data_IF_309741670153
#
_entry.id   IF_309741670153
#
_cell.length_a   1.000
_cell.length_b   1.000
_cell.length_c   1.000
_cell.angle_alpha   90.00
_cell.angle_beta   90.00
_cell.angle_gamma   90.00
#
_symmetry.space_group_name_H-M   'P 1'
#
loop_
_entity.id
_entity.type
_entity.pdbx_description
1 polymer ?
#
# COMPACT_ATOMS: atom_id res chain seq x y z
N UNK A 1 -45.55 -26.27 27.70
CA UNK A 1 -45.91 -24.81 27.63
C UNK A 1 -45.04 -24.27 29.12
N UNK A 2 -43.89 -23.64 29.31
CA UNK A 2 -43.28 -23.08 30.50
C UNK A 2 -43.70 -21.68 29.67
N UNK A 3 -44.36 -21.09 30.73
CA UNK A 3 -44.33 -19.22 30.81
C UNK A 3 -43.36 -18.64 31.36
N UNK A 4 -42.54 -18.77 30.26
CA UNK A 4 -41.05 -17.68 30.93
C UNK A 4 -41.68 -16.57 31.57
N UNK A 5 -41.29 -16.43 32.80
CA UNK A 5 -41.61 -14.97 33.94
C UNK A 5 -41.54 -14.05 32.69
N UNK A 6 -41.21 -13.05 32.83
CA UNK A 6 -40.80 -11.66 32.41
C UNK A 6 -39.59 -11.52 33.23
N UNK A 7 -38.75 -11.65 32.36
CA UNK A 7 -37.56 -10.80 33.32
C UNK A 7 -37.32 -9.48 33.76
N UNK A 8 -37.34 -9.28 34.77
CA UNK A 8 -37.25 -7.95 34.69
C UNK A 8 -36.14 -7.67 33.82
N UNK A 9 -36.01 -6.81 33.17
CA UNK A 9 -34.81 -5.67 32.58
C UNK A 9 -33.96 -4.55 33.23
N UNK A 10 -32.44 -5.17 33.17
CA UNK A 10 -31.59 -3.90 34.63
C UNK A 10 -30.92 -3.12 33.54
N UNK A 11 -30.96 -2.07 33.89
CA UNK A 11 -30.07 -0.94 33.33
C UNK A 11 -29.11 -0.61 34.32
N UNK A 12 -27.72 -0.90 34.19
CA UNK A 12 -26.31 -0.94 35.07
C UNK A 12 -25.70 0.40 34.07
N UNK A 13 -25.92 1.12 35.77
CA UNK A 13 -24.07 2.50 35.27
C UNK A 13 -22.71 1.46 36.07
N UNK A 14 -22.11 1.84 34.85
CA UNK A 14 -20.76 1.21 35.45
C UNK A 14 -19.89 2.52 34.94
N UNK A 15 -19.07 2.91 36.80
CA UNK A 15 -17.98 4.12 37.11
C UNK A 15 -16.85 3.10 37.78
N UNK A 16 -15.61 3.07 36.23
CA UNK A 16 -14.63 2.31 36.76
C UNK A 16 -14.70 1.00 37.01
N UNK A 17 -14.42 0.61 37.82
CA UNK A 17 -14.71 -1.37 38.57
C UNK A 17 -15.80 -1.57 39.28
N UNK A 18 -16.88 -0.48 39.37
CA UNK A 18 -18.08 -0.84 39.73
C UNK A 18 -19.32 -0.69 39.03
N UNK A 19 -19.71 -1.57 38.69
CA UNK A 19 -21.16 -2.02 37.91
C UNK A 19 -22.74 -1.61 39.21
N UNK A 20 -23.38 -0.81 38.82
CA UNK A 20 -24.51 -0.75 39.52
C UNK A 20 -25.77 -0.60 38.86
N UNK A 21 -25.99 -1.71 39.47
CA UNK A 21 -27.55 -2.22 38.27
C UNK A 21 -29.08 -2.32 38.70
N UNK A 22 -29.95 -1.12 38.83
CA UNK A 22 -31.16 -0.80 38.79
C UNK A 22 -31.88 -1.70 37.96
N UNK A 23 -33.48 -2.19 38.38
CA UNK A 23 -33.76 -2.60 37.36
C UNK A 23 -34.89 -1.19 36.84
N UNK A 24 -34.87 -1.93 35.13
CA UNK A 24 -36.13 -0.66 34.50
C UNK A 24 -37.19 -1.35 35.10
N UNK A 25 -37.98 -0.18 35.37
CA UNK A 25 -39.03 0.25 36.17
C UNK A 25 -40.43 -0.42 35.02
N UNK A 26 -40.92 -0.91 35.30
CA UNK A 26 -42.28 -1.32 33.97
C UNK A 26 -43.18 -0.31 33.70
N UNK A 27 -43.14 1.25 33.87
CA UNK A 27 -43.56 1.82 32.78
C UNK A 27 -42.61 2.38 31.76
N UNK A 28 -41.64 1.73 31.95
CA UNK A 28 -40.57 2.59 30.79
C UNK A 28 -39.72 1.98 30.20
N UNK A 29 -40.66 2.24 28.75
CA UNK A 29 -40.06 1.96 27.44
C UNK A 29 -40.07 0.26 26.97
N UNK A 30 -40.35 0.16 25.74
CA UNK A 30 -40.60 -1.27 24.86
C UNK A 30 -38.91 -1.58 24.61
N UNK A 31 -38.41 -2.62 24.94
CA UNK A 31 -37.06 -2.91 25.09
C UNK A 31 -36.67 -2.82 23.46
N UNK A 32 -35.29 -2.68 23.58
CA UNK A 32 -34.80 -2.37 22.16
C UNK A 32 -34.77 -3.88 21.96
N UNK A 33 -35.30 -3.93 20.69
CA UNK A 33 -35.20 -5.36 19.93
C UNK A 33 -34.78 -5.38 18.96
N UNK A 34 -33.47 -4.43 18.71
CA UNK A 34 -32.88 -4.31 17.08
C UNK A 34 -31.28 -5.15 17.56
N UNK A 35 -30.74 -6.05 16.07
CA UNK A 35 -30.02 -6.39 16.15
C UNK A 35 -28.51 -5.75 16.76
N UNK A 36 -28.00 -6.09 17.81
CA UNK A 36 -27.18 -5.80 18.20
C UNK A 36 -26.98 -4.57 19.30
N UNK A 37 -28.09 -4.94 20.20
CA UNK A 37 -28.10 -4.37 21.39
C UNK A 37 -28.24 -5.29 22.64
N UNK A 38 -28.14 -5.08 23.84
CA UNK A 38 -28.75 -5.82 24.58
C UNK A 38 -28.25 -5.24 26.27
N UNK A 39 -28.51 -5.74 27.13
CA UNK A 39 -29.15 -5.79 28.30
C UNK A 39 -27.97 -6.46 28.85
N UNK A 40 -27.34 -6.09 30.47
CA UNK A 40 -26.84 -6.99 31.30
C UNK A 40 -27.38 -8.31 31.80
N UNK A 41 -27.51 -9.22 31.96
CA UNK A 41 -28.08 -10.16 33.10
C UNK A 41 -27.70 -9.87 34.65
N UNK A 42 -28.36 -8.96 35.27
CA UNK A 42 -28.24 -8.86 37.15
C UNK A 42 -28.26 -10.09 37.95
N UNK A 43 -28.85 -11.29 36.97
CA UNK A 43 -29.29 -11.99 37.96
C UNK A 43 -27.81 -13.61 37.52
N UNK A 44 -27.29 -13.28 36.38
CA UNK A 44 -26.22 -14.12 36.11
C UNK A 44 -25.13 -13.51 35.34
N UNK A 45 -23.93 -13.09 36.49
CA UNK A 45 -23.16 -12.28 36.30
C UNK A 45 -22.12 -13.41 35.49
N UNK A 46 -21.82 -12.68 34.18
CA UNK A 46 -21.57 -13.46 32.90
C UNK A 46 -22.14 -13.48 31.61
N UNK A 47 -23.92 -13.40 31.99
CA UNK A 47 -24.54 -13.53 30.80
C UNK A 47 -25.14 -11.92 30.36
N UNK A 48 -25.37 -11.63 29.15
CA UNK A 48 -26.64 -10.97 28.26
C UNK A 48 -27.25 -11.25 28.30
N UNK A 49 -28.42 -10.32 28.14
CA UNK A 49 -29.81 -10.12 27.93
C UNK A 49 -30.07 -10.28 26.68
N UNK A 50 -30.66 -10.68 25.44
CA UNK A 50 -31.07 -10.11 23.94
C UNK A 50 -32.27 -10.03 23.92
N UNK A 51 -33.07 -9.16 23.41
CA UNK A 51 -34.52 -8.92 22.90
C UNK A 51 -34.65 -9.21 22.12
N UNK A 52 -35.66 -10.27 21.63
CA UNK A 52 -35.88 -10.29 19.57
C UNK A 52 -37.38 -10.25 19.47
N UNK A 53 -37.73 -9.08 18.33
CA UNK A 53 -39.30 -8.95 18.16
C UNK A 53 -39.71 -10.24 17.12
N UNK A 54 -40.67 -10.74 17.08
CA UNK A 54 -41.72 -11.61 16.03
C UNK A 54 -42.66 -10.95 15.50
N UNK A 55 -43.38 -10.46 15.28
CA UNK A 55 -44.52 -10.03 15.17
C UNK A 55 -44.57 -8.59 15.69
N UNK A 56 -46.13 -8.81 16.79
CA UNK A 56 -45.94 -7.63 17.64
C UNK A 56 -45.52 -8.62 18.88
N UNK A 57 -45.05 -9.48 19.32
CA UNK A 57 -44.57 -10.53 20.55
C UNK A 57 -43.10 -9.92 20.52
N UNK A 58 -42.61 -9.34 21.80
CA UNK A 58 -41.07 -9.46 22.32
C UNK A 58 -40.79 -10.45 22.98
N UNK A 59 -39.92 -11.12 22.98
CA UNK A 59 -38.85 -12.46 23.59
C UNK A 59 -37.74 -11.78 23.98
N UNK A 60 -37.32 -11.70 25.28
CA UNK A 60 -35.59 -11.89 25.69
C UNK A 60 -35.62 -13.03 26.84
N UNK A 61 -34.06 -13.25 26.19
CA UNK A 61 -33.36 -14.61 26.10
C UNK A 61 -32.19 -13.75 27.28
N UNK A 62 -32.10 -14.57 28.47
CA UNK A 62 -30.22 -14.74 29.24
C UNK A 62 -29.58 -16.11 28.12
N UNK A 63 -28.84 -15.28 27.47
CA UNK A 63 -27.52 -16.35 26.65
C UNK A 63 -26.06 -16.00 27.63
N UNK A 64 -25.61 -17.07 27.43
CA UNK A 64 -24.21 -16.92 28.26
C UNK A 64 -23.04 -16.05 27.27
N UNK A 65 -22.37 -15.08 27.54
CA UNK A 65 -22.33 -14.01 27.19
C UNK A 65 -21.08 -14.84 26.13
N UNK A 66 -20.48 -14.35 25.34
CA UNK A 66 -19.08 -14.44 24.39
C UNK A 66 -18.10 -14.85 25.75
N UNK A 67 -17.63 -16.04 24.55
CA UNK A 67 -16.27 -17.07 25.37
C UNK A 67 -15.22 -15.97 25.68
N UNK A 68 -13.77 -16.55 26.48
CA UNK A 68 -12.78 -16.07 26.84
C UNK A 68 -11.84 -15.81 24.72
N UNK A 69 -12.31 -17.15 23.99
CA UNK A 69 -11.89 -16.90 23.14
C UNK A 69 -12.49 -16.14 21.65
N UNK A 70 -13.94 -15.55 22.18
CA UNK A 70 -14.63 -14.77 20.98
C UNK A 70 -14.42 -13.66 21.24
N UNK A 71 -13.04 -12.48 20.99
CA UNK A 71 -12.26 -11.35 20.95
C UNK A 71 -12.99 -10.76 19.95
N UNK A 72 -13.30 -9.40 20.15
CA UNK A 72 -13.81 -8.51 19.10
C UNK A 72 -15.45 -8.45 18.98
N UNK A 73 -16.36 -9.45 19.91
CA UNK A 73 -17.68 -8.98 20.15
C UNK A 73 -18.23 -8.14 20.73
N UNK A 74 -18.95 -7.46 20.82
CA UNK A 74 -19.76 -6.32 21.35
C UNK A 74 -21.18 -6.34 21.80
N UNK A 75 -21.65 -5.55 22.06
CA UNK A 75 -23.46 -5.26 22.13
C UNK A 75 -23.62 -4.44 22.49
N UNK A 76 -24.33 -3.27 22.23
CA UNK A 76 -24.67 -1.67 22.50
C UNK A 76 -25.20 -2.06 23.69
N UNK A 77 -24.76 -0.91 24.91
CA UNK A 77 -25.89 -1.02 26.06
C UNK A 77 -26.99 -0.44 25.58
N UNK A 78 -28.10 -1.55 25.47
CA UNK A 78 -29.67 -0.57 25.66
C UNK A 78 -30.17 0.30 26.07
N UNK A 79 -30.03 0.69 27.31
CA UNK A 79 -29.78 1.72 27.96
C UNK A 79 -28.97 2.68 28.04
N UNK A 80 -28.01 3.03 27.14
CA UNK A 80 -27.33 3.93 26.78
C UNK A 80 -27.82 4.74 25.41
N UNK A 81 -28.51 5.98 25.66
CA UNK A 81 -28.90 7.56 25.08
C UNK A 81 -27.53 7.89 24.76
N UNK A 82 -27.64 7.84 23.52
CA UNK A 82 -26.55 8.16 22.92
C UNK A 82 -26.19 10.03 23.48
N UNK A 83 -25.30 9.95 24.59
CA UNK A 83 -24.74 11.23 25.00
C UNK A 83 -24.26 11.79 23.54
N UNK A 84 -24.10 12.84 22.91
CA UNK A 84 -23.09 13.79 22.43
C UNK A 84 -22.25 13.83 23.27
N UNK A 85 -21.07 13.80 22.65
CA UNK A 85 -19.98 14.35 23.06
C UNK A 85 -19.16 13.13 23.81
N UNK A 86 -19.26 12.11 24.19
CA UNK A 86 -18.80 11.02 25.45
C UNK A 86 -17.69 10.07 23.99
N UNK A 87 -18.28 9.95 22.94
CA UNK A 87 -17.52 8.31 22.44
C UNK A 87 -16.10 8.80 22.47
N UNK A 88 -15.38 8.41 21.96
CA UNK A 88 -14.18 7.89 20.73
C UNK A 88 -14.45 8.37 19.70
N UNK A 89 -13.80 9.04 18.56
CA UNK A 89 -14.45 8.91 17.05
C UNK A 89 -14.08 7.74 16.32
N UNK A 90 -14.96 7.21 15.88
CA UNK A 90 -14.76 5.76 14.67
C UNK A 90 -14.35 4.42 15.76
N UNK A 91 -14.99 3.71 16.16
CA UNK A 91 -14.93 2.61 16.57
C UNK A 91 -15.86 1.38 16.37
N UNK A 92 -15.43 0.24 16.17
CA UNK A 92 -15.66 -0.92 14.80
C UNK A 92 -15.78 -1.95 16.04
N UNK A 93 -16.70 -2.76 16.09
CA UNK A 93 -16.70 -3.93 16.69
C UNK A 93 -17.58 -5.16 16.30
N UNK A 94 -17.22 -6.41 16.75
CA UNK A 94 -18.13 -7.32 15.58
C UNK A 94 -19.51 -7.40 16.36
N UNK A 95 -20.74 -7.20 15.72
CA UNK A 95 -22.34 -7.62 16.32
C UNK A 95 -22.05 -9.23 16.60
N UNK A 96 -22.38 -9.39 18.25
CA UNK A 96 -22.39 -10.62 19.04
C UNK A 96 -24.29 -11.61 18.46
N UNK A 97 -25.08 -10.50 18.49
CA UNK A 97 -26.25 -10.98 17.70
C UNK A 97 -26.24 -11.82 16.77
N UNK A 98 -25.64 -10.95 15.64
CA UNK A 98 -25.50 -11.34 13.99
C UNK A 98 -23.76 -11.16 13.53
N UNK A 99 -23.14 -12.07 13.45
CA UNK A 99 -21.92 -12.26 12.94
C UNK A 99 -21.55 -11.53 11.37
N UNK A 100 -22.85 -10.80 10.63
CA UNK A 100 -22.76 -10.30 9.35
C UNK A 100 -22.57 -8.29 9.57
N UNK A 101 -22.95 -8.07 10.82
CA UNK A 101 -23.10 -6.92 11.32
C UNK A 101 -21.89 -6.63 12.42
N UNK A 102 -21.88 -5.45 12.38
CA UNK A 102 -20.76 -4.66 12.74
C UNK A 102 -21.37 -3.75 13.61
N UNK A 103 -20.94 -3.02 14.90
CA UNK A 103 -21.46 -1.84 15.96
C UNK A 103 -20.47 -0.55 15.43
N UNK A 104 -20.67 0.41 15.28
CA UNK A 104 -19.81 1.06 14.89
C UNK A 104 -20.41 2.45 15.31
N UNK A 105 -19.02 2.83 16.45
CA UNK A 105 -19.87 4.12 17.40
C UNK A 105 -18.80 5.52 16.66
N UNK A 106 -19.52 6.53 16.65
CA UNK A 106 -19.09 7.84 16.64
C UNK A 106 -18.94 8.58 17.47
N UNK A 107 -18.39 10.01 16.88
CA UNK A 107 -18.15 10.83 18.93
C UNK A 107 -19.58 11.92 18.60
N UNK A 108 -20.38 12.00 17.89
CA UNK A 108 -21.61 12.12 16.64
C UNK A 108 -22.72 11.71 16.80
N UNK A 109 -22.44 10.31 16.34
CA UNK A 109 -24.30 9.74 16.75
C UNK A 109 -23.96 8.56 17.13
N UNK A 110 -23.84 8.31 17.81
CA UNK A 110 -23.42 7.28 19.24
C UNK A 110 -22.91 5.95 18.69
N UNK A 111 -23.79 4.73 18.73
CA UNK A 111 -23.18 3.20 18.43
C UNK A 111 -24.64 3.45 17.97
N UNK A 112 -24.34 2.61 16.59
CA UNK A 112 -25.37 2.06 15.54
C UNK A 112 -24.91 0.71 14.86
N UNK A 113 -24.98 -0.16 14.41
CA UNK A 113 -25.23 -0.99 13.58
C UNK A 113 -25.20 -1.28 12.60
N UNK A 114 -24.26 -1.95 11.43
CA UNK A 114 -24.12 -1.70 9.73
C UNK A 114 -24.00 -3.37 9.16
N UNK A 115 -24.48 -3.28 8.03
CA UNK A 115 -23.42 -4.46 7.55
C UNK A 115 -22.51 -4.46 7.41
N UNK A 116 -21.76 -5.87 8.14
CA UNK A 116 -20.01 -5.85 7.94
C UNK A 116 -19.54 -6.12 6.58
N UNK A 117 -20.23 -7.17 6.13
CA UNK A 117 -20.13 -7.13 4.56
C UNK A 117 -21.60 -7.26 3.37
N UNK A 118 -21.87 -6.19 3.14
CA UNK A 118 -22.72 -5.94 1.93
C UNK A 118 -22.67 -6.68 0.69
N UNK A 119 -21.53 -7.19 0.28
CA UNK A 119 -21.16 -7.15 -0.93
C UNK A 119 -20.45 -8.37 -1.47
N UNK A 120 -21.00 -9.01 -2.59
CA UNK A 120 -21.06 -10.69 -3.21
C UNK A 120 -19.56 -11.13 -3.52
N UNK A 121 -18.84 -9.77 -3.46
CA UNK A 121 -16.96 -10.45 -3.78
C UNK A 121 -16.16 -9.31 -3.15
N UNK A 122 -15.52 -9.83 -2.34
CA UNK A 122 -14.32 -9.51 -1.69
C UNK A 122 -14.22 -9.05 -0.18
N UNK A 123 -12.95 -9.17 0.33
CA UNK A 123 -13.49 -9.11 2.10
C UNK A 123 -13.28 -7.84 2.22
N UNK A 124 -14.33 -7.12 3.38
CA UNK A 124 -14.15 -5.89 3.93
C UNK A 124 -13.05 -5.59 5.54
N UNK A 125 -12.49 -4.74 5.58
CA UNK A 125 -11.53 -4.69 7.20
C UNK A 125 -12.37 -3.75 7.27
N UNK A 126 -11.80 -2.97 8.84
CA UNK A 126 -12.37 -1.67 9.68
C UNK A 126 -10.90 -2.11 11.01
N UNK A 127 -10.70 -0.79 11.21
CA UNK A 127 -9.88 -0.99 12.66
C UNK A 127 -10.65 -1.37 13.75
N UNK A 128 -9.74 -2.67 14.04
CA UNK A 128 -10.32 -2.40 15.75
C UNK A 128 -10.21 -1.90 16.97
N UNK A 129 -11.78 -1.37 17.63
CA UNK A 129 -11.85 -0.70 18.35
C UNK A 129 -10.98 -0.71 19.70
N UNK A 130 -10.18 0.91 19.48
CA UNK A 130 -9.12 1.25 20.79
C UNK A 130 -9.75 0.97 22.38
N UNK A 131 -10.72 1.81 22.73
CA UNK A 131 -11.39 2.03 23.43
C UNK A 131 -13.20 1.23 23.90
N UNK A 132 -12.61 0.20 25.02
CA UNK A 132 -13.43 -0.85 24.96
C UNK A 132 -14.47 -0.46 26.31
N UNK A 133 -14.24 1.02 26.70
CA UNK A 133 -15.17 1.08 27.96
C UNK A 133 -16.38 1.53 27.90
N UNK A 134 -17.11 1.61 26.58
CA UNK A 134 -18.67 1.59 25.72
C UNK A 134 -19.18 0.74 25.06
N UNK A 135 -18.34 -0.27 24.97
CA UNK A 135 -19.23 -1.67 24.69
C UNK A 135 -19.09 -2.79 25.78
N UNK A 136 -20.14 -3.52 26.33
CA UNK A 136 -19.91 -4.41 27.00
C UNK A 136 -19.25 -5.41 26.25
N UNK A 137 -17.84 -5.76 26.79
CA UNK A 137 -16.43 -6.75 26.67
C UNK A 137 -17.36 -7.45 28.30
N UNK A 138 -17.71 -8.67 28.15
CA UNK A 138 -17.44 -9.31 29.13
C UNK A 138 -16.24 -9.75 29.35
N UNK A 139 -15.56 -9.25 30.29
CA UNK A 139 -14.20 -9.33 30.92
C UNK A 139 -14.36 -10.13 31.80
N UNK A 140 -13.39 -11.44 31.63
CA UNK A 140 -13.82 -12.09 32.91
C UNK A 140 -12.43 -11.45 34.41
N UNK A 141 -12.96 -11.68 35.25
CA UNK A 141 -12.40 -11.14 36.37
C UNK A 141 -10.96 -11.85 36.52
N UNK A 142 -10.45 -10.03 36.70
CA UNK A 142 -9.22 -10.07 37.03
C UNK A 142 -7.61 -10.93 37.01
N UNK A 143 -7.13 -11.50 35.83
CA UNK A 143 -5.20 -11.35 35.97
C UNK A 143 -4.89 -11.59 34.92
N UNK A 144 -4.71 -10.86 33.79
CA UNK A 144 -3.53 -10.82 32.91
C UNK A 144 -3.62 -9.24 32.30
N UNK A 145 -1.76 -9.22 31.85
CA UNK A 145 -1.64 -7.75 31.56
C UNK A 145 -2.03 -7.26 30.21
N UNK A 146 -2.86 -6.00 29.93
CA UNK A 146 -2.26 -5.35 28.28
C UNK A 146 -3.46 -5.75 27.45
N UNK A 147 -5.15 -5.96 27.29
CA UNK A 147 -5.08 -6.61 25.56
C UNK A 147 -4.26 -6.45 24.67
N UNK A 148 -3.38 -7.29 23.92
CA UNK A 148 -2.31 -6.64 23.45
C UNK A 148 -3.46 -6.13 21.19
N UNK A 149 -3.04 -4.60 21.39
CA UNK A 149 -3.68 -4.40 20.17
C UNK A 149 -3.55 -4.37 18.53
N UNK A 150 -3.45 -6.08 18.57
CA UNK A 150 -2.91 -6.43 17.31
C UNK A 150 -3.82 -6.85 15.97
N UNK A 151 -5.12 -6.50 16.40
CA UNK A 151 -6.37 -6.76 15.39
C UNK A 151 -6.76 -6.07 14.04
N UNK A 152 -7.56 -6.21 12.97
CA UNK A 152 -8.20 -6.13 12.34
C UNK A 152 -9.33 -6.51 12.45
N UNK A 153 -10.43 -6.18 12.36
CA UNK A 153 -11.95 -6.88 11.84
C UNK A 153 -11.94 -7.50 10.39
N UNK A 154 -11.58 -8.61 10.15
CA UNK A 154 -12.40 -9.13 8.52
C UNK A 154 -13.72 -9.64 8.38
N UNK A 155 -14.48 -9.15 7.39
CA UNK A 155 -16.05 -9.07 7.13
C UNK A 155 -16.19 -10.01 5.93
N UNK A 156 -15.91 -11.11 5.89
CA UNK A 156 -16.64 -11.92 4.61
C UNK A 156 -17.68 -12.31 4.89
N UNK A 157 -18.41 -12.83 3.49
CA UNK A 157 -19.86 -13.52 3.56
C UNK A 157 -20.13 -15.00 4.06
N UNK A 158 -19.25 -15.76 4.31
CA UNK A 158 -19.04 -17.06 4.52
C UNK A 158 -19.07 -17.04 5.95
N UNK A 159 -18.02 -16.17 6.60
CA UNK A 159 -17.71 -16.39 8.52
C UNK A 159 -18.58 -15.09 8.59
N UNK A 160 -18.61 -13.82 8.28
CA UNK A 160 -19.24 -12.98 8.94
C UNK A 160 -17.80 -12.41 9.21
N UNK A 161 -18.30 -11.22 10.15
CA UNK A 161 -16.95 -10.69 10.60
C UNK A 161 -16.14 -10.99 11.78
N UNK A 162 -14.34 -11.31 11.88
CA UNK A 162 -14.02 -12.03 12.50
C UNK A 162 -13.04 -10.84 12.87
N UNK A 163 -12.36 -11.23 13.97
CA UNK A 163 -11.40 -10.70 14.56
C UNK A 163 -9.70 -11.21 14.20
N UNK A 164 -9.32 -10.66 13.32
CA UNK A 164 -7.93 -11.70 12.74
C UNK A 164 -6.39 -10.48 13.26
N UNK A 165 -5.56 -11.26 13.80
CA UNK A 165 -4.44 -10.74 13.60
C UNK A 165 -3.63 -9.72 12.79
N UNK A 166 -2.84 -8.96 12.92
CA UNK A 166 -2.83 -7.58 12.40
C UNK A 166 -1.03 -8.49 11.81
N UNK A 167 -0.54 -8.65 10.23
CA UNK A 167 0.43 -8.99 9.69
C UNK A 167 1.75 -8.20 9.95
N UNK A 168 1.85 -7.24 10.88
CA UNK A 168 2.60 -5.90 10.83
C UNK A 168 3.40 -7.29 11.90
N UNK A 169 4.68 -6.34 11.76
CA UNK A 169 6.22 -6.82 12.15
C UNK A 169 7.08 -5.40 12.60
N UNK A 170 8.17 -5.66 13.40
CA UNK A 170 8.67 -4.73 14.01
C UNK A 170 9.03 -4.02 13.00
N UNK A 171 9.70 -4.25 12.06
CA UNK A 171 10.20 -3.71 10.84
C UNK A 171 9.27 -3.20 9.24
N UNK A 172 8.56 -3.53 9.26
CA UNK A 172 7.49 -3.22 8.46
C UNK A 172 5.76 -3.56 8.87
N UNK A 173 5.60 -2.29 8.75
CA UNK A 173 3.85 -2.27 8.98
C UNK A 173 2.64 -3.19 7.60
N UNK A 174 1.97 -3.13 8.17
CA UNK A 174 0.89 -3.99 7.46
C UNK A 174 -0.76 -2.90 6.91
N UNK A 175 -1.17 -3.22 5.79
CA UNK A 175 -1.71 -1.96 5.16
C UNK A 175 -3.15 -2.99 4.89
N UNK A 176 -4.36 -2.22 5.27
CA UNK A 176 -5.78 -3.14 4.82
C UNK A 176 -6.86 -1.90 3.76
N UNK A 177 -7.39 -2.18 3.00
CA UNK A 177 -7.97 -1.20 2.48
C UNK A 177 -9.49 -0.89 3.56
N UNK A 178 -9.34 0.32 4.60
CA UNK A 178 -10.51 0.52 4.96
C UNK A 178 -12.03 0.74 4.26
N UNK A 179 -12.84 -0.19 4.91
CA UNK A 179 -14.35 -0.17 4.40
C UNK A 179 -15.18 0.85 5.38
N UNK A 180 -15.03 1.65 6.30
CA UNK A 180 -15.29 2.49 7.03
C UNK A 180 -16.61 3.60 6.46
N UNK A 181 -15.71 3.86 4.96
CA UNK A 181 -16.37 5.30 4.60
C UNK A 181 -15.98 4.96 3.07
N UNK A 182 -16.79 4.36 2.11
CA UNK A 182 -17.03 4.15 1.25
C UNK A 182 -17.22 5.24 0.06
N UNK A 183 -17.07 6.95 0.86
CA UNK A 183 -16.44 7.76 -0.03
C UNK A 183 -14.99 8.75 -0.37
N UNK A 184 -14.77 8.03 0.79
CA UNK A 184 -12.77 8.42 0.89
C UNK A 184 -12.05 7.02 0.83
N UNK A 185 -10.89 7.41 0.27
CA UNK A 185 -9.62 6.49 0.29
C UNK A 185 -8.85 6.31 2.07
N UNK A 186 -9.20 5.77 2.21
CA UNK A 186 -9.34 5.06 3.51
C UNK A 186 -8.21 3.79 3.55
N UNK A 187 -7.29 3.80 4.19
CA UNK A 187 -6.43 2.46 4.67
C UNK A 187 -6.19 2.41 6.39
N UNK A 188 -6.02 1.50 6.02
CA UNK A 188 -5.96 0.64 7.54
C UNK A 188 -4.42 0.40 7.83
N UNK A 189 -3.30 1.26 8.93
CA UNK A 189 -1.72 1.22 8.96
C UNK A 189 -1.90 0.60 10.02
N UNK A 190 -1.46 -0.66 10.43
CA UNK A 190 -1.15 -1.60 11.62
C UNK A 190 0.60 -2.15 11.78
N UNK A 191 0.76 -1.46 12.79
CA UNK A 191 2.42 -1.95 13.85
C UNK A 191 2.06 -2.85 14.44
N UNK A 192 3.10 -3.73 15.00
CA UNK A 192 2.69 -4.91 16.26
C UNK A 192 2.00 -4.09 17.48
N UNK A 193 1.82 -2.80 17.64
CA UNK A 193 1.19 -2.51 18.60
C UNK A 193 -0.05 -1.99 18.47
N UNK A 194 -0.50 -1.32 17.44
CA UNK A 194 -2.18 -1.00 16.70
C UNK A 194 -2.19 -1.17 15.49
N UNK A 195 -3.50 -0.60 15.23
CA UNK A 195 -3.78 -0.07 13.79
C UNK A 195 -4.87 0.83 13.79
N UNK A 196 -4.59 1.65 12.82
CA UNK A 196 -5.02 3.18 12.56
C UNK A 196 -5.35 3.59 11.07
N UNK A 197 -6.85 3.97 11.28
CA UNK A 197 -7.12 4.35 10.26
C UNK A 197 -7.25 5.90 9.59
N UNK A 198 -6.50 5.97 8.16
CA UNK A 198 -6.27 7.25 8.01
C UNK A 198 -6.65 7.18 5.78
N UNK A 199 -6.28 8.65 5.85
CA UNK A 199 -5.99 8.71 4.35
C UNK A 199 -5.00 8.27 3.91
N UNK A 200 -5.24 6.90 2.52
CA UNK A 200 -4.52 6.86 2.05
C UNK A 200 -3.68 7.53 0.86
N UNK A 201 -2.60 7.41 0.29
CA UNK A 201 -1.89 7.75 -0.44
C UNK A 201 -2.54 8.07 -2.02
N UNK A 202 -2.55 8.92 -2.45
CA UNK A 202 -3.75 8.88 -4.20
C UNK A 202 -2.50 9.64 -4.81
N UNK A 203 -1.20 9.66 -4.44
CA UNK A 203 0.10 9.90 -5.09
C UNK A 203 -0.05 9.00 -6.24
N UNK A 204 0.49 9.57 -7.74
CA UNK A 204 0.45 8.34 -8.43
C UNK A 204 2.05 8.15 -8.26
N UNK A 205 2.27 6.27 -9.05
CA UNK A 205 3.26 5.72 -9.13
C UNK A 205 3.43 5.38 -7.50
N UNK A 206 2.65 5.93 -6.56
CA UNK A 206 2.60 4.96 -4.80
C UNK A 206 1.36 4.02 -5.13
N UNK A 207 1.95 2.94 -3.92
CA UNK A 207 1.40 1.72 -3.64
C UNK A 207 1.44 1.34 -1.90
N UNK A 208 0.48 0.28 -1.85
CA UNK A 208 0.82 0.15 -0.05
C UNK A 208 0.97 -1.65 -0.76
N UNK A 209 1.76 -2.32 0.10
CA UNK A 209 2.02 -3.85 -0.37
C UNK A 209 0.26 -4.50 0.53
N UNK A 210 -0.18 -5.37 -0.03
CA UNK A 210 -1.63 -5.73 0.52
C UNK A 210 -0.99 -6.64 1.52
N UNK A 211 -1.41 -7.10 2.32
CA UNK A 211 -1.40 -7.74 3.45
C UNK A 211 -1.47 -9.21 3.71
N UNK A 212 -2.45 -9.22 2.72
CA UNK A 212 -3.79 -10.40 2.64
C UNK A 212 -3.14 -11.05 1.47
N UNK A 213 -3.12 -10.92 0.79
CA UNK A 213 -2.48 -11.55 -0.59
C UNK A 213 -0.98 -10.72 -1.15
N UNK A 214 0.31 -11.49 -1.29
CA UNK A 214 1.43 -10.96 -1.49
C UNK A 214 1.74 -10.76 -2.69
N UNK A 215 0.78 -11.12 -3.38
CA UNK A 215 0.62 -10.73 -4.78
C UNK A 215 -0.05 -9.13 -5.23
N UNK A 216 -0.57 -9.07 -4.33
CA UNK A 216 -1.30 -7.44 -4.83
C UNK A 216 -0.80 -6.45 -3.86
N UNK A 217 -0.82 -5.33 -4.29
CA UNK A 217 -1.16 -4.27 -3.70
C UNK A 217 -2.30 -3.15 -3.95
N UNK A 218 -2.42 -2.27 -2.97
CA UNK A 218 -3.43 -0.96 -2.63
C UNK A 218 -2.85 0.01 -3.50
N UNK A 219 -4.29 0.30 -4.55
CA UNK A 219 -3.70 1.58 -4.77
C UNK A 219 -5.05 2.70 -4.24
N UNK A 220 -4.60 4.08 -4.09
CA UNK A 220 -5.84 4.51 -3.82
C UNK A 220 -6.16 6.19 -4.53
N UNK A 221 -7.55 6.50 -5.11
CA UNK A 221 -7.68 7.20 -5.70
C UNK A 221 -8.54 8.51 -4.93
N UNK A 222 -8.96 9.51 -5.26
CA UNK A 222 -9.37 10.53 -4.66
C UNK A 222 -10.78 10.02 -4.04
N UNK A 223 -11.47 9.17 -4.83
CA UNK A 223 -12.47 8.68 -4.02
C UNK A 223 -12.59 7.25 -3.38
N UNK A 224 -11.58 6.46 -3.61
CA UNK A 224 -11.57 5.48 -2.61
C UNK A 224 -9.87 4.60 -2.80
N UNK A 225 -9.97 3.37 -1.58
CA UNK A 225 -8.88 3.01 -2.14
C UNK A 225 -9.31 1.52 -2.46
N UNK A 226 -8.69 0.88 -3.56
CA UNK A 226 -8.92 -1.15 -3.47
C UNK A 226 -8.11 -1.75 -4.03
N UNK A 227 -8.23 -2.88 -4.10
CA UNK A 227 -7.66 -4.25 -4.05
C UNK A 227 -9.06 -4.54 -5.82
N UNK A 228 -8.04 -5.47 -6.01
CA UNK A 228 -6.90 -5.94 -6.65
C UNK A 228 -6.27 -4.55 -7.69
N UNK A 229 -5.59 -3.46 -7.32
CA UNK A 229 -4.81 -2.88 -8.20
C UNK A 229 -4.04 -4.42 -8.53
N UNK A 230 -4.17 -4.69 -9.63
CA UNK A 230 -3.69 -6.15 -10.19
C UNK A 230 -1.89 -6.18 -10.14
N UNK A 231 -1.46 -6.69 -9.10
CA UNK A 231 -0.51 -7.92 -9.43
C UNK A 231 -0.73 -9.23 -10.05
N UNK A 232 -2.31 -9.44 -9.90
CA UNK A 232 -2.62 -10.50 -11.06
C UNK A 232 -2.15 -10.65 -12.07
N UNK A 233 -0.73 -11.10 -12.20
CA UNK A 233 -0.15 -11.35 -13.51
C UNK A 233 0.66 -10.26 -14.56
N UNK A 234 0.80 -9.02 -13.94
CA UNK A 234 1.67 -8.38 -14.55
C UNK A 234 2.59 -7.77 -13.58
N UNK A 235 3.75 -7.83 -14.07
CA UNK A 235 5.68 -7.00 -13.36
C UNK A 235 4.92 -5.68 -13.58
N UNK A 236 5.54 -5.41 -12.42
CA UNK A 236 5.13 -3.56 -12.02
C UNK A 236 6.12 -3.19 -10.68
N UNK A 237 6.47 -2.31 -10.49
CA UNK A 237 7.18 -1.23 -9.42
C UNK A 237 5.90 -0.23 -9.03
N UNK A 238 6.02 -0.37 -7.74
CA UNK A 238 5.79 1.00 -6.93
C UNK A 238 6.57 1.75 -5.83
N UNK A 239 6.17 2.95 -5.68
CA UNK A 239 6.57 3.52 -4.67
C UNK A 239 5.76 3.19 -3.39
N UNK A 240 6.89 2.69 -2.55
CA UNK A 240 6.14 2.41 -1.32
C UNK A 240 5.49 3.34 -0.21
N UNK A 241 3.81 3.72 -0.53
CA UNK A 241 3.10 4.89 0.17
C UNK A 241 3.21 4.68 1.87
N UNK A 242 3.49 3.92 2.35
CA UNK A 242 4.01 3.86 3.43
C UNK A 242 5.11 3.89 3.83
N UNK A 243 6.40 4.12 2.99
CA UNK A 243 7.65 4.36 3.25
C UNK A 243 8.33 5.07 2.09
N UNK A 244 8.88 6.29 1.98
CA UNK A 244 8.89 6.58 0.32
C UNK A 244 10.10 6.34 -0.29
N UNK A 245 11.12 5.72 0.90
CA UNK A 245 12.21 5.46 1.39
C UNK A 245 12.47 3.87 0.52
N UNK A 246 11.50 3.04 0.17
CA UNK A 246 11.00 1.57 -0.39
C UNK A 246 10.28 1.62 -1.57
N UNK A 247 10.92 0.63 -2.02
CA UNK A 247 9.96 0.31 -3.35
C UNK A 247 9.37 -0.96 -3.01
N UNK A 248 7.84 -1.34 -4.02
CA UNK A 248 7.31 -2.59 -4.32
C UNK A 248 7.63 -2.54 -5.52
N UNK A 249 7.90 -3.94 -5.72
CA UNK A 249 8.67 -4.31 -6.93
C UNK A 249 7.53 -5.90 -7.12
N UNK A 250 6.49 -5.88 -7.59
CA UNK A 250 5.64 -6.99 -7.99
C UNK A 250 6.52 -7.72 -9.62
N UNK A 251 6.80 -8.95 -9.14
CA UNK A 251 6.73 -10.10 -10.45
C UNK A 251 5.09 -10.91 -10.09
N UNK A 252 5.12 -12.10 -11.24
CA UNK A 252 4.18 -12.68 -11.61
C UNK A 252 3.31 -13.04 -10.53
N UNK A 253 4.08 -13.64 -9.31
CA UNK A 253 3.81 -14.38 -8.12
C UNK A 253 3.83 -13.50 -6.68
N UNK A 254 4.35 -12.44 -6.65
CA UNK A 254 4.80 -12.00 -5.12
C UNK A 254 5.11 -10.32 -5.34
N UNK A 255 4.71 -9.28 -5.12
CA UNK A 255 5.18 -8.61 -4.63
C UNK A 255 6.04 -8.10 -3.37
N UNK A 256 7.41 -7.80 -3.42
CA UNK A 256 8.36 -7.30 -2.19
C UNK A 256 9.00 -6.27 -2.22
N UNK A 257 8.90 -6.22 -0.78
CA UNK A 257 10.10 -4.73 -1.00
C UNK A 257 11.43 -4.67 -1.02
N UNK A 258 11.53 -3.26 -1.63
CA UNK A 258 13.44 -3.35 -1.89
C UNK A 258 13.32 -2.03 -1.10
N UNK A 259 14.84 -2.04 -0.51
CA UNK A 259 15.41 -0.91 -0.28
C UNK A 259 15.77 -0.27 -1.52
N UNK A 260 15.48 1.30 -1.18
CA UNK A 260 16.21 2.33 -2.19
C UNK A 260 17.72 2.37 -1.51
N UNK A 261 18.82 2.53 -2.42
CA UNK A 261 20.21 2.80 -1.62
C UNK A 261 20.56 4.19 -1.33
N UNK A 262 21.32 4.48 -0.46
CA UNK A 262 21.83 5.63 -0.12
C UNK A 262 22.79 6.27 -0.95
N UNK A 263 23.00 5.43 -2.34
CA UNK A 263 24.34 6.17 -3.08
C UNK A 263 23.79 7.75 -3.44
N UNK A 264 24.57 8.42 -3.90
CA UNK A 264 24.61 9.60 -4.89
C UNK A 264 24.42 9.73 -6.08
N UNK A 265 23.21 8.96 -6.32
CA UNK A 265 23.05 8.11 -8.10
C UNK A 265 21.93 7.83 -7.98
N UNK A 266 20.96 8.89 -9.33
CA UNK A 266 19.75 8.28 -9.13
C UNK A 266 19.34 7.05 -9.25
N UNK A 267 18.55 6.29 -8.98
CA UNK A 267 18.26 4.85 -8.74
C UNK A 267 16.95 4.85 -9.79
N UNK A 268 16.94 4.39 -11.27
CA UNK A 268 15.97 4.63 -12.19
C UNK A 268 14.98 3.30 -12.31
N UNK A 269 14.00 3.48 -12.15
CA UNK A 269 12.55 2.05 -11.87
C UNK A 269 12.19 2.25 -12.61
N UNK A 270 11.66 0.97 -13.88
CA UNK A 270 10.53 1.48 -14.36
C UNK A 270 10.02 -0.04 -14.31
N UNK A 271 8.30 0.35 -14.17
CA UNK A 271 7.53 -0.25 -15.06
C UNK A 271 6.57 0.44 -14.38
N UNK A 272 5.38 0.51 -15.75
CA UNK A 272 3.68 1.30 -15.54
C UNK A 272 3.32 0.73 -16.28
N UNK A 273 1.81 0.00 -15.94
CA UNK A 273 0.51 -0.62 -16.56
C UNK A 273 0.56 0.89 -17.96
N UNK A 274 -0.03 0.21 -18.85
CA UNK A 274 -0.66 0.63 -19.82
C UNK A 274 -0.95 1.88 -20.57
N UNK A 275 -1.02 2.99 -19.33
CA UNK A 275 -1.20 4.18 -19.51
C UNK A 275 -0.51 5.21 -18.56
N UNK A 276 0.36 5.00 -18.46
CA UNK A 276 1.65 6.44 -17.42
C UNK A 276 2.96 6.31 -17.93
N UNK A 277 3.39 7.44 -19.08
CA UNK A 277 5.22 7.57 -18.87
C UNK A 277 5.98 8.27 -17.30
N UNK A 278 6.35 7.09 -16.90
CA UNK A 278 7.11 7.40 -16.23
C UNK A 278 8.06 6.48 -15.76
N UNK A 279 9.54 6.59 -15.16
CA UNK A 279 10.26 6.31 -14.29
C UNK A 279 10.12 6.96 -12.90
N UNK A 280 10.52 6.08 -11.82
CA UNK A 280 10.45 6.63 -10.45
C UNK A 280 12.44 6.44 -10.35
N UNK A 281 12.43 7.50 -9.98
CA UNK A 281 13.75 8.04 -9.71
C UNK A 281 13.75 8.19 -7.94
N UNK A 282 14.68 7.89 -7.15
CA UNK A 282 15.30 7.59 -6.22
C UNK A 282 16.70 8.52 -5.92
N UNK A 283 16.38 9.67 -4.98
CA UNK A 283 17.28 10.45 -4.54
C UNK A 283 17.57 10.43 -3.03
N UNK A 284 19.30 10.63 -3.34
CA UNK A 284 19.79 10.73 -2.09
C UNK A 284 19.89 11.95 -1.27
N UNK A 285 18.98 12.40 -0.31
CA UNK A 285 19.63 13.82 0.67
C UNK A 285 21.19 13.86 1.35
N UNK A 286 21.91 14.36 1.06
CA UNK A 286 22.92 14.28 1.84
C UNK A 286 22.73 14.65 3.08
N UNK A 287 21.78 16.26 3.84
CA UNK A 287 21.76 17.38 4.67
C UNK A 287 20.68 16.07 5.16
N UNK A 288 19.67 15.38 4.68
CA UNK A 288 18.73 14.29 5.42
C UNK A 288 19.60 13.09 6.00
N UNK A 289 20.37 12.74 4.76
CA UNK A 289 21.07 10.98 5.31
C UNK A 289 19.97 10.26 4.50
N UNK A 290 18.99 10.63 4.26
CA UNK A 290 17.69 9.89 3.35
C UNK A 290 17.42 9.50 1.75
N UNK A 291 16.91 8.53 1.73
CA UNK A 291 16.82 8.00 0.48
C UNK A 291 15.13 8.63 -0.07
N UNK A 292 14.58 9.52 -0.85
CA UNK A 292 13.39 9.65 -1.24
C UNK A 292 13.00 9.39 -2.64
N UNK A 293 11.80 8.38 -2.91
CA UNK A 293 11.48 8.01 -4.31
C UNK A 293 10.61 8.90 -4.89
N UNK A 294 10.52 9.26 -6.14
CA UNK A 294 9.19 9.96 -6.68
C UNK A 294 8.98 9.41 -7.99
N UNK A 295 7.89 9.37 -8.43
CA UNK A 295 7.59 9.56 -10.18
C UNK A 295 7.96 10.39 -10.68
N UNK A 296 8.97 10.57 -12.07
CA UNK A 296 8.95 11.39 -12.87
C UNK A 296 8.79 11.11 -14.38
N UNK A 297 7.42 11.76 -14.66
CA UNK A 297 7.58 11.82 -15.87
C UNK A 297 7.22 13.16 -16.98
N UNK A 298 8.11 14.08 -16.75
CA UNK A 298 8.76 15.23 -17.74
C UNK A 298 9.88 15.25 -17.67
N UNK A 299 10.98 14.90 -16.88
CA UNK A 299 12.31 15.32 -16.91
C UNK A 299 12.75 13.41 -17.70
N UNK A 300 12.65 12.85 -17.03
CA UNK A 300 13.07 11.14 -17.16
C UNK A 300 12.86 10.81 -18.68
N UNK A 301 11.20 11.10 -19.74
CA UNK A 301 10.68 9.98 -20.30
C UNK A 301 11.19 10.92 -21.53
N UNK A 302 12.11 10.82 -22.34
CA UNK A 302 12.45 11.55 -23.84
C UNK A 302 12.57 10.01 -24.50
N UNK A 303 12.25 10.27 -25.82
CA UNK A 303 12.46 9.24 -26.68
C UNK A 303 13.74 8.70 -27.03
N UNK A 304 14.28 7.74 -27.17
CA UNK A 304 16.13 7.31 -26.64
C UNK A 304 16.53 7.26 -25.89
N UNK A 305 15.87 7.92 -24.44
CA UNK A 305 16.48 8.03 -23.04
C UNK A 305 16.94 6.38 -22.85
N UNK A 306 18.56 6.46 -22.08
CA UNK A 306 18.77 5.28 -22.07
C UNK A 306 19.43 5.58 -20.09
N UNK A 307 19.26 4.74 -19.54
CA UNK A 307 19.18 4.45 -18.37
C UNK A 307 19.69 3.41 -17.31
N UNK A 308 20.45 3.14 -16.78
CA UNK A 308 21.05 2.36 -15.17
C UNK A 308 19.78 1.58 -14.91
N UNK A 309 19.23 0.34 -14.80
CA UNK A 309 18.11 -0.22 -13.84
C UNK A 309 18.91 -0.56 -12.52
N UNK A 310 18.25 0.34 -12.15
CA UNK A 310 18.72 0.04 -10.32
C UNK A 310 18.16 -1.05 -9.49
N UNK A 311 17.37 -1.48 -10.39
CA UNK A 311 16.88 -2.80 -9.91
C UNK A 311 17.83 -4.46 -10.19
N UNK A 312 18.47 -3.70 -11.29
CA UNK A 312 19.76 -5.00 -11.82
C UNK A 312 20.50 -5.50 -10.79
N UNK A 313 20.50 -6.93 -10.62
CA UNK A 313 21.29 -7.37 -9.51
C UNK A 313 21.46 -7.28 -8.18
N UNK A 314 19.95 -6.30 -7.64
CA UNK A 314 19.72 -6.10 -6.48
C UNK A 314 18.38 -7.90 -5.57
N UNK A 315 18.31 -8.27 -4.61
CA UNK A 315 17.82 -8.90 -4.15
C UNK A 315 16.11 -8.96 -4.85
N UNK A 316 15.80 -9.70 -4.49
CA UNK A 316 14.62 -10.03 -5.19
C UNK A 316 13.89 -8.75 -6.38
N UNK A 317 15.15 -8.48 -6.77
CA UNK A 317 14.89 -6.65 -7.89
C UNK A 317 14.93 -7.98 -9.44
N UNK A 318 15.84 -7.22 -10.56
CA UNK A 318 15.70 -7.48 -12.14
C UNK A 318 17.10 -8.12 -11.99
N UNK A 319 17.31 -9.69 -12.77
CA UNK A 319 18.45 -10.15 -13.35
C UNK A 319 19.08 -10.38 -14.54
N UNK A 320 18.26 -9.76 -15.32
CA UNK A 320 17.91 -10.14 -16.79
C UNK A 320 18.50 -8.50 -17.19
N UNK A 321 18.22 -7.49 -17.13
CA UNK A 321 17.79 -6.14 -17.79
C UNK A 321 18.70 -5.12 -16.76
N UNK A 322 20.03 -5.27 -17.17
CA UNK A 322 21.10 -3.86 -16.91
C UNK A 322 20.72 -2.62 -17.26
N UNK A 323 19.84 -2.43 -18.15
CA UNK A 323 19.27 -0.80 -18.71
C UNK A 323 17.79 -0.98 -18.52
N UNK A 324 17.34 0.79 -18.85
CA UNK A 324 16.01 0.51 -18.97
C UNK A 324 16.10 1.59 -20.47
N UNK A 325 15.26 1.75 -20.92
CA UNK A 325 15.67 2.52 -22.52
C UNK A 325 13.58 2.79 -22.78
N UNK A 326 13.76 4.01 -22.93
CA UNK A 326 12.70 4.51 -23.45
C UNK A 326 12.57 5.01 -24.83
N UNK A 327 11.12 4.47 -25.70
CA UNK A 327 10.50 4.91 -26.40
C UNK A 327 9.58 6.38 -26.35
N UNK A 328 8.62 6.56 -27.35
CA UNK A 328 8.25 7.81 -27.56
C UNK A 328 6.55 7.97 -26.49
N UNK A 329 6.31 6.30 -25.99
CA UNK A 329 5.48 5.63 -25.23
C UNK A 329 5.62 5.33 -24.02
N UNK A 330 6.58 4.65 -24.05
CA UNK A 330 7.41 3.95 -22.60
C UNK A 330 8.63 3.78 -22.11
N UNK A 331 8.71 3.55 -21.39
CA UNK A 331 10.62 2.98 -20.73
C UNK A 331 10.16 1.45 -20.21
N UNK A 332 11.33 0.58 -20.71
CA UNK A 332 11.29 -0.65 -20.42
C UNK A 332 12.68 -1.22 -20.07
N UNK A 333 12.30 -2.33 -19.11
CA UNK A 333 13.27 -3.01 -18.58
C UNK A 333 14.12 -3.73 -20.09
N UNK A 334 15.58 -3.30 -20.30
CA UNK A 334 16.45 -4.17 -21.03
C UNK A 334 17.74 -4.43 -21.39
N UNK A 335 17.75 -5.86 -21.82
CA UNK A 335 19.11 -6.11 -21.88
C UNK A 335 20.29 -5.21 -22.74
N UNK A 336 21.27 -4.90 -22.60
CA UNK A 336 22.02 -4.21 -23.43
C UNK A 336 22.68 -4.98 -24.34
N UNK A 337 22.47 -4.36 -25.44
CA UNK A 337 22.87 -4.83 -26.78
C UNK A 337 24.11 -4.68 -26.88
N UNK A 338 25.43 -5.99 -27.35
CA UNK A 338 26.26 -6.00 -27.53
C UNK A 338 26.90 -6.48 -28.37
N UNK A 339 27.89 -5.66 -29.57
CA UNK A 339 28.07 -5.17 -30.86
C UNK A 339 29.29 -5.37 -30.49
N UNK A 340 30.12 -6.25 -31.71
CA UNK A 340 31.71 -6.15 -32.00
C UNK A 340 32.39 -6.40 -30.79
N UNK A 341 33.78 -5.25 -30.42
CA UNK A 341 34.91 -5.27 -29.20
C UNK A 341 34.47 -5.64 -28.07
N UNK A 342 33.39 -6.70 -27.77
CA UNK A 342 32.78 -6.53 -26.36
C UNK A 342 32.60 -5.63 -25.60
N UNK A 343 32.28 -4.71 -26.17
CA UNK A 343 31.43 -3.48 -25.39
C UNK A 343 30.39 -3.21 -25.93
N UNK A 344 29.71 -1.63 -25.44
CA UNK A 344 28.75 -1.29 -26.09
C UNK A 344 28.32 -0.13 -25.17
N UNK A 345 28.18 1.28 -25.63
CA UNK A 345 28.51 2.36 -25.20
C UNK A 345 26.54 3.17 -25.56
N UNK A 346 26.22 3.80 -24.19
CA UNK A 346 24.64 4.38 -24.43
C UNK A 346 24.92 5.74 -23.91
N UNK A 347 24.26 6.71 -23.94
CA UNK A 347 24.06 7.77 -23.73
C UNK A 347 23.32 7.73 -22.35
N UNK A 348 23.84 8.00 -21.18
CA UNK A 348 23.72 8.18 -19.82
C UNK A 348 21.92 9.37 -19.74
N UNK A 349 21.25 9.23 -20.08
CA UNK A 349 20.29 10.43 -19.89
C UNK A 349 19.95 10.62 -18.30
N UNK A 350 20.40 10.39 -17.58
CA UNK A 350 20.00 11.02 -15.93
C UNK A 350 20.86 12.16 -15.74
N UNK A 351 20.23 13.32 -14.63
CA UNK A 351 20.04 14.54 -14.50
C UNK A 351 21.67 14.85 -14.48
N UNK A 352 22.33 14.44 -14.58
CA UNK A 352 23.98 14.66 -14.46
C UNK A 352 24.90 15.18 -16.06
N UNK A 353 24.18 14.11 -16.54
CA UNK A 353 24.24 13.97 -18.19
C UNK A 353 23.31 14.97 -18.76
N UNK A 354 22.09 15.50 -18.31
CA UNK A 354 21.28 16.60 -18.65
C UNK A 354 21.89 17.95 -18.80
N UNK A 355 23.04 18.24 -17.36
CA UNK A 355 23.48 19.30 -17.29
C UNK A 355 25.01 19.59 -17.60
N UNK A 356 25.03 18.48 -18.81
CA UNK A 356 26.40 18.42 -19.63
C UNK A 356 27.26 18.48 -19.28
N UNK A 357 27.63 17.98 -17.82
CA UNK A 357 28.75 17.65 -16.95
C UNK A 357 30.30 16.98 -17.42
N UNK A 358 30.00 15.99 -18.64
CA UNK A 358 30.81 14.93 -18.54
C UNK A 358 31.24 14.25 -17.72
N UNK A 359 30.60 14.28 -16.32
CA UNK A 359 30.84 13.15 -15.55
C UNK A 359 29.65 12.59 -15.67
N UNK A 360 30.05 10.88 -15.31
CA UNK A 360 28.51 10.05 -15.58
C UNK A 360 27.94 9.91 -17.14
N UNK A 361 28.38 10.70 -17.92
CA UNK A 361 27.55 10.90 -19.39
C UNK A 361 27.18 9.79 -20.37
N UNK A 362 28.32 9.04 -19.79
CA UNK A 362 28.57 7.56 -20.29
C UNK A 362 27.62 6.02 -19.83
N UNK A 363 26.64 5.31 -20.53
CA UNK A 363 26.90 3.88 -19.58
C UNK A 363 27.57 3.37 -20.59
N UNK A 364 28.50 2.52 -19.66
CA UNK A 364 29.31 1.21 -20.97
C UNK A 364 28.57 -0.47 -20.38
N UNK A 365 28.17 -1.02 -20.87
CA UNK A 365 28.62 -2.49 -21.08
C UNK A 365 29.04 -3.44 -21.62
N UNK A 366 29.39 -4.96 -21.05
CA UNK A 366 30.52 -5.75 -21.67
C UNK A 366 29.60 -6.75 -21.54
N UNK A 367 28.09 -7.01 -21.32
CA UNK A 367 27.77 -8.43 -21.80
C UNK A 367 25.58 -8.33 -21.35
N UNK A 368 25.12 -8.52 -22.63
CA UNK A 368 23.88 -8.86 -22.45
C UNK A 368 23.02 -8.30 -21.44
N UNK A 369 23.25 -9.38 -19.86
CA UNK A 369 22.78 -9.20 -18.60
C UNK A 369 23.79 -9.37 -17.63
N UNK A 370 24.34 -8.30 -17.65
CA UNK A 370 25.48 -7.67 -16.35
C UNK A 370 25.44 -6.54 -16.02
N UNK A 371 25.90 -6.23 -15.28
CA UNK A 371 25.84 -5.12 -14.67
C UNK A 371 26.50 -4.09 -15.54
N UNK A 372 26.14 -2.76 -15.59
CA UNK A 372 26.48 -1.25 -16.80
C UNK A 372 27.10 -0.68 -15.85
N UNK A 373 28.18 -0.01 -15.88
CA UNK A 373 28.88 1.08 -15.38
C UNK A 373 28.87 1.96 -15.96
N UNK A 374 29.02 2.98 -14.92
CA UNK A 374 29.20 4.43 -15.69
C UNK A 374 30.45 4.71 -15.44
N UNK A 375 30.97 5.77 -16.36
CA UNK A 375 31.71 6.28 -17.06
C UNK A 375 31.75 7.96 -17.39
N UNK A 376 33.31 8.39 -17.26
CA UNK A 376 32.95 10.03 -17.49
C UNK A 376 33.72 9.88 -19.33
N UNK A 377 32.71 10.99 -19.83
CA UNK A 377 32.81 11.38 -21.32
C UNK A 377 34.67 12.54 -20.54
N UNK A 378 35.54 12.65 -22.12
CA UNK A 378 36.14 13.35 -22.42
C UNK A 378 36.00 13.77 -23.74
N UNK A 379 36.46 15.10 -23.02
CA UNK A 379 36.54 15.96 -24.46
C UNK A 379 36.90 15.90 -25.92
N UNK A 380 36.25 15.73 -27.25
CA UNK A 380 36.28 14.72 -28.53
C UNK A 380 36.31 12.92 -28.34
N UNK A 381 35.67 12.30 -27.11
CA UNK A 381 35.48 11.05 -27.18
C UNK A 381 34.58 10.76 -28.12
N UNK A 382 34.68 9.59 -29.01
CA UNK A 382 33.74 9.47 -30.01
C UNK A 382 33.16 8.30 -30.09
N UNK A 383 32.32 7.67 -29.48
CA UNK A 383 31.38 6.04 -29.39
C UNK A 383 30.23 5.79 -30.30
N UNK A 384 30.43 4.24 -30.79
CA UNK A 384 29.25 4.03 -31.48
C UNK A 384 28.22 3.93 -30.14
N UNK A 385 27.13 4.62 -30.92
CA UNK A 385 25.80 4.48 -30.03
C UNK A 385 25.10 3.02 -29.85
N UNK A 386 25.17 2.40 -29.44
CA UNK A 386 24.18 1.32 -28.97
C UNK A 386 23.01 1.31 -29.15
N UNK A 387 22.26 2.73 -28.89
CA UNK A 387 21.19 2.66 -28.86
C UNK A 387 20.11 3.15 -30.21
N UNK A 388 21.67 3.05 -31.30
CA UNK A 388 21.00 3.42 -32.57
C UNK A 388 20.48 2.16 -33.32
N UNK A 389 19.02 2.54 -33.77
CA UNK A 389 17.72 2.13 -34.55
C UNK A 389 17.85 3.36 -35.82
N UNK A 390 17.27 2.45 -37.26
CA UNK A 390 17.30 3.51 -38.45
C UNK A 390 16.17 3.76 -38.37
N UNK A 391 15.26 2.98 -37.94
CA UNK A 391 13.44 3.58 -37.92
C UNK A 391 13.57 4.82 -36.70
N UNK A 392 13.83 4.38 -35.19
CA UNK A 392 13.57 4.87 -34.05
C UNK A 392 14.33 6.27 -33.48
N UNK A 393 16.06 5.91 -33.61
CA UNK A 393 16.94 6.42 -33.29
C UNK A 393 17.76 6.65 -33.89
N UNK A 394 18.09 7.44 -35.15
CA UNK A 394 18.76 7.42 -36.15
C UNK A 394 20.55 8.14 -35.70
N UNK A 395 20.86 8.06 -34.87
CA UNK A 395 21.54 8.96 -34.35
C UNK A 395 23.21 7.87 -34.04
N UNK A 396 23.78 7.51 -34.71
CA UNK A 396 24.54 6.42 -35.16
C UNK A 396 25.98 6.49 -33.82
N UNK A 397 26.34 7.86 -33.12
CA UNK A 397 27.41 8.06 -33.10
C UNK A 397 26.96 8.89 -31.24
N UNK A 398 27.54 8.82 -30.46
CA UNK A 398 28.06 9.73 -29.24
C UNK A 398 29.43 10.59 -28.77
N UNK A 399 29.22 11.69 -29.04
CA UNK A 399 30.25 12.71 -28.75
C UNK A 399 30.17 13.71 -28.12
N UNK A 400 31.50 13.68 -26.72
CA UNK A 400 31.64 14.37 -25.87
C UNK A 400 32.52 16.00 -26.09
N UNK A 401 32.18 16.90 -25.68
CA UNK A 401 32.81 18.05 -25.75
C UNK A 401 32.63 18.49 -24.34
N UNK A 402 33.98 19.24 -24.20
CA UNK A 402 34.15 20.21 -22.68
C UNK A 402 32.53 21.08 -22.59
N UNK A 403 32.14 21.95 -23.73
CA UNK A 403 30.94 23.07 -22.95
C UNK A 403 29.72 22.37 -23.93
N UNK A 404 29.51 21.32 -23.28
CA UNK A 404 28.06 20.66 -23.66
C UNK A 404 28.01 18.73 -23.71
N UNK A 405 29.05 18.66 -22.33
CA UNK A 405 28.82 16.95 -21.56
C UNK A 405 28.92 15.75 -23.45
N UNK A 406 28.34 15.04 -23.18
CA UNK A 406 28.00 13.74 -24.23
C UNK A 406 26.86 13.91 -24.61
N UNK A 407 26.44 13.93 -26.03
CA UNK A 407 25.65 14.00 -27.15
C UNK A 407 24.83 12.49 -28.10
N UNK A 408 24.30 12.71 -28.26
CA UNK A 408 24.04 11.50 -29.99
C UNK A 408 23.78 12.42 -30.97
N UNK A 409 25.04 11.99 -31.73
CA UNK A 409 24.99 12.49 -33.09
C UNK A 409 24.78 12.04 -34.52
N UNK A 410 24.53 12.00 -35.68
CA UNK A 410 24.28 11.22 -36.87
C UNK A 410 25.17 11.52 -37.09
N UNK A 411 26.02 10.24 -38.29
CA UNK A 411 26.85 10.18 -39.03
C UNK A 411 27.19 11.05 -40.08
N UNK A 412 27.84 11.86 -40.24
CA UNK A 412 27.53 12.78 -41.58
C UNK A 412 28.31 12.49 -42.31
N UNK A 413 27.67 11.34 -43.20
CA UNK A 413 28.33 10.78 -44.34
C UNK A 413 26.85 10.94 -45.64
N UNK A 414 27.75 10.68 -46.69
CA UNK A 414 27.27 11.64 -48.28
C UNK A 414 26.98 9.42 -48.59
N UNK A 415 27.48 8.52 -47.76
CA UNK A 415 27.91 7.40 -48.34
C UNK A 415 26.81 6.34 -47.47
N UNK A 416 25.93 5.43 -48.42
CA UNK A 416 25.35 4.04 -47.62
C UNK A 416 25.94 3.20 -46.99
N UNK A 417 27.38 3.21 -47.07
CA UNK A 417 28.56 2.13 -46.70
C UNK A 417 29.11 2.85 -45.47
N UNK A 418 29.42 2.84 -44.42
CA UNK A 418 29.65 3.34 -43.07
C UNK A 418 30.75 2.16 -42.86
N UNK A 419 31.84 2.22 -42.93
CA UNK A 419 33.18 1.60 -42.08
C UNK A 419 33.56 2.56 -40.85
N UNK A 420 33.82 1.85 -39.99
CA UNK A 420 34.00 2.45 -38.94
C UNK A 420 34.86 2.15 -38.22
N UNK A 421 36.40 2.64 -38.64
CA UNK A 421 37.86 1.76 -38.12
C UNK A 421 38.00 3.06 -36.73
N UNK A 422 37.94 2.29 -35.69
CA UNK A 422 38.05 2.48 -34.06
C UNK A 422 39.40 2.63 -34.29
N UNK A 423 40.30 3.39 -34.89
CA UNK A 423 42.08 3.99 -34.55
C UNK A 423 41.91 5.26 -34.62
N UNK A 424 42.52 5.65 -33.35
CA UNK A 424 42.80 7.09 -32.88
C UNK A 424 42.77 8.00 -34.03
N UNK A 425 42.23 9.36 -33.95
CA UNK A 425 42.78 10.41 -35.28
C UNK A 425 42.10 10.03 -36.54
N UNK A 426 41.20 10.64 -36.99
CA UNK A 426 40.73 11.08 -38.52
C UNK A 426 40.67 12.48 -37.89
N UNK A 427 41.90 13.49 -38.82
CA UNK A 427 42.30 14.89 -38.93
C UNK A 427 41.41 14.73 -40.56
N UNK A 428 40.26 15.04 -40.79
CA UNK A 428 39.75 15.24 -42.35
C UNK A 428 40.42 16.62 -42.28
N UNK A 429 41.60 17.06 -43.62
CA UNK A 429 41.84 17.93 -43.98
C UNK A 429 41.42 17.89 -45.20
N UNK A 430 39.98 19.06 -45.50
CA UNK A 430 39.39 19.03 -46.39
C UNK A 430 40.57 19.71 -47.37
N UNK A 431 40.35 19.26 -48.57
CA UNK A 431 40.86 20.09 -49.71
C UNK A 431 39.94 20.83 -50.82
#
# INVERSE_FOLDING_TARGET
MSTATTGKLYSCDTKGDNTTCSSLAASDETPKTDDGYGYIDGTTPANIIQCTKTGSNVTCESIAGPSTNDKGFGLIDATDNAEEGKAPANQYFINFAKKSMIIVCSATDGCSTIEGNSATTGNKYYPDGEDKSKIFLCEPKASDTAVEYKYVLECDTTNGCVSSLNLATENQPSYYVDSSDTAKPLIITCTPDKCTSGEGSTAEGTAYRDATDAKNVITCTSAKCNTPAAGAGTVDTYIDAGNLSQIINCKTDVCNYIKADAIALIQILSTFINWCKGIIECDYDNSSKNVTCKLDKETAVKPNSVYINGLFGKPKGDEENPLIICDATKCTPSKAKITGTSKSYYINSDIQSVNKTLKNDIIECTKESEECTLSNGSNTNVYLNANFNAESNQNQLIICRTNGGCSEQKANSTTTDLHYLSTLVVQLKQH
#
